data_IF_287176895610
#
_entry.id   IF_287176895610
#
_cell.length_a   1.000
_cell.length_b   1.000
_cell.length_c   1.000
_cell.angle_alpha   90.00
_cell.angle_beta   90.00
_cell.angle_gamma   90.00
#
_symmetry.space_group_name_H-M   'P 1'
#
loop_
_entity.id
_entity.type
_entity.pdbx_description
1 polymer ?
#
# COMPACT_ATOMS: atom_id res chain seq x y z
N UNK A 1 -10.78 6.20 -24.56
CA UNK A 1 -11.11 4.71 -24.21
C UNK A 1 -10.29 4.15 -23.89
N UNK A 2 -9.25 3.21 -25.02
CA UNK A 2 -7.77 2.58 -25.23
C UNK A 2 -6.82 3.23 -24.45
N UNK A 3 -7.18 4.51 -24.23
CA UNK A 3 -5.54 5.81 -23.50
C UNK A 3 -5.50 5.86 -22.26
N UNK A 4 -7.25 5.73 -21.50
CA UNK A 4 -7.11 5.55 -20.03
C UNK A 4 -7.04 4.64 -19.29
N UNK A 5 -7.40 3.35 -20.29
CA UNK A 5 -7.44 1.88 -19.69
C UNK A 5 -5.78 1.96 -19.04
N UNK A 6 -5.22 2.42 -20.27
CA UNK A 6 -3.47 2.03 -20.30
C UNK A 6 -3.18 3.21 -19.15
N UNK A 7 -3.24 4.21 -18.83
CA UNK A 7 -3.37 5.37 -17.76
C UNK A 7 -3.68 4.62 -16.73
N UNK A 8 -4.76 4.20 -16.21
CA UNK A 8 -5.14 3.70 -14.85
C UNK A 8 -4.71 2.51 -14.53
N UNK A 9 -4.17 1.35 -15.44
CA UNK A 9 -3.00 0.38 -15.39
C UNK A 9 -1.87 1.02 -14.94
N UNK A 10 -1.33 2.35 -15.43
CA UNK A 10 0.10 2.35 -14.95
C UNK A 10 0.19 2.87 -13.77
N UNK A 11 -0.93 4.06 -13.46
CA UNK A 11 -1.64 4.34 -11.81
C UNK A 11 -1.35 2.69 -10.58
N UNK A 12 -2.43 1.76 -11.07
CA UNK A 12 -2.25 1.10 -10.16
C UNK A 12 -0.91 0.10 -10.15
N UNK A 13 -0.17 -0.24 -11.44
CA UNK A 13 1.34 -0.51 -11.30
C UNK A 13 2.26 0.54 -10.21
N UNK A 14 2.27 1.78 -10.41
CA UNK A 14 2.52 2.83 -9.34
C UNK A 14 2.39 2.80 -8.32
N UNK A 15 1.35 2.50 -8.12
CA UNK A 15 0.38 2.46 -6.85
C UNK A 15 0.97 0.90 -5.64
N UNK A 16 1.20 0.22 -6.64
CA UNK A 16 1.19 -1.22 -6.20
C UNK A 16 3.05 -1.25 -5.72
N UNK A 17 3.82 -0.76 -6.47
CA UNK A 17 5.10 -0.18 -6.37
C UNK A 17 5.57 0.47 -5.39
N UNK A 18 4.91 1.48 -4.86
CA UNK A 18 5.27 2.52 -3.80
C UNK A 18 4.62 1.44 -2.06
N UNK A 19 3.51 1.01 -2.62
CA UNK A 19 2.98 -0.01 -1.44
C UNK A 19 3.92 -1.30 -0.90
N UNK A 20 4.25 -1.77 -1.80
CA UNK A 20 5.75 -2.66 -1.61
C UNK A 20 6.71 -2.21 -1.06
N UNK A 21 7.23 -0.84 -1.41
CA UNK A 21 8.71 0.03 -0.82
C UNK A 21 8.22 0.03 0.15
N UNK A 22 6.96 0.40 0.73
CA UNK A 22 6.48 0.77 2.61
C UNK A 22 6.48 -0.07 3.26
N UNK A 23 5.98 -1.62 2.75
CA UNK A 23 5.99 -2.74 3.45
C UNK A 23 7.46 -3.39 3.49
N UNK A 24 8.44 -3.01 2.75
CA UNK A 24 10.03 -3.66 2.32
C UNK A 24 10.47 -3.85 3.83
N UNK A 25 10.37 -3.28 4.48
CA UNK A 25 10.78 -3.36 5.92
C UNK A 25 10.25 -5.15 6.76
N UNK A 26 8.61 -5.38 6.37
CA UNK A 26 8.68 -6.43 6.98
C UNK A 26 9.15 -7.46 7.03
N UNK A 27 9.72 -8.23 6.31
CA UNK A 27 10.81 -9.48 6.01
C UNK A 27 11.72 -9.55 7.39
N UNK A 28 12.28 -7.85 7.60
CA UNK A 28 13.30 -8.01 8.29
C UNK A 28 13.45 -7.51 9.36
N UNK A 29 12.14 -7.26 9.71
CA UNK A 29 11.61 -7.30 11.13
C UNK A 29 10.78 -8.25 11.87
N UNK A 30 10.23 -9.09 11.12
CA UNK A 30 9.16 -10.04 11.47
C UNK A 30 10.00 -11.18 12.01
N UNK A 31 9.86 -11.33 13.37
CA UNK A 31 10.53 -12.81 14.16
C UNK A 31 11.95 -12.10 14.26
N UNK A 32 12.47 -10.97 14.23
CA UNK A 32 13.63 -10.44 14.25
C UNK A 32 13.68 -10.42 15.96
N UNK A 33 14.67 -11.37 16.55
CA UNK A 33 14.83 -11.03 17.90
C UNK A 33 15.61 -10.19 18.45
N UNK A 34 16.79 -9.12 17.10
CA UNK A 34 17.40 -7.89 17.99
C UNK A 34 16.25 -6.36 17.43
N UNK A 35 15.42 -6.70 17.02
CA UNK A 35 14.15 -5.46 17.04
C UNK A 35 13.51 -5.74 17.89
N UNK A 36 13.34 -4.56 18.51
CA UNK A 36 12.51 -4.35 20.34
C UNK A 36 10.97 -4.37 19.48
N UNK A 37 10.19 -4.34 20.91
CA UNK A 37 8.93 -5.02 20.46
C UNK A 37 8.68 -2.93 19.86
N UNK A 38 9.01 -1.88 20.81
CA UNK A 38 8.43 -1.04 20.70
C UNK A 38 8.63 -0.58 19.20
N UNK A 39 9.99 -0.88 18.50
CA UNK A 39 10.61 -0.43 17.10
C UNK A 39 9.66 -1.57 16.00
N UNK A 40 9.15 -2.69 16.27
CA UNK A 40 8.62 -3.45 15.90
C UNK A 40 6.94 -2.73 15.57
N UNK A 41 6.35 -2.69 16.66
CA UNK A 41 4.93 -1.96 16.86
C UNK A 41 4.82 -0.32 16.06
N UNK A 42 6.38 0.21 16.19
CA UNK A 42 5.77 1.60 15.36
C UNK A 42 6.03 1.80 14.10
N UNK A 43 7.14 0.53 13.86
CA UNK A 43 7.29 0.61 12.11
C UNK A 43 5.80 -0.05 11.65
N UNK A 44 5.11 -0.89 12.15
CA UNK A 44 4.06 -1.91 11.85
C UNK A 44 2.82 -0.83 11.80
N UNK A 45 2.89 0.13 12.73
CA UNK A 45 1.73 1.40 13.18
C UNK A 45 2.30 2.38 11.91
N UNK A 46 3.36 2.92 11.33
CA UNK A 46 3.69 3.67 10.32
C UNK A 46 3.21 2.51 8.95
N UNK A 47 3.37 1.07 8.53
CA UNK A 47 2.62 0.46 7.52
C UNK A 47 1.50 0.35 7.31
N UNK A 48 0.39 0.37 8.85
CA UNK A 48 -0.81 0.28 8.43
C UNK A 48 -0.97 1.43 8.37
N UNK A 49 -0.70 2.76 8.34
CA UNK A 49 -1.52 4.27 8.33
C UNK A 49 -1.03 4.47 7.26
N UNK A 50 0.15 3.96 6.43
CA UNK A 50 0.53 4.22 4.92
C UNK A 50 -0.24 3.37 4.10
N UNK A 51 -0.63 1.77 4.51
CA UNK A 51 -1.48 0.83 3.51
C UNK A 51 -3.27 1.51 3.64
N UNK A 52 -3.16 2.49 4.16
CA UNK A 52 -5.00 3.35 4.48
C UNK A 52 -5.48 4.14 2.73
N UNK A 53 -4.23 4.37 2.21
CA UNK A 53 -4.91 4.97 1.10
C UNK A 53 -4.59 4.08 -0.08
N UNK A 54 -3.64 2.92 -0.15
CA UNK A 54 -4.11 1.69 -1.33
C UNK A 54 -4.85 1.11 -1.10
N UNK A 55 -5.53 0.44 0.41
CA UNK A 55 -6.52 -0.36 0.47
C UNK A 55 -8.08 0.60 0.25
N UNK A 56 -7.87 1.94 0.55
CA UNK A 56 -9.00 2.58 0.24
C UNK A 56 -9.67 2.64 -1.12
N UNK A 57 -8.24 3.27 -1.78
CA UNK A 57 -8.74 3.28 -3.31
C UNK A 57 -8.87 1.65 -3.70
N UNK A 58 -8.24 0.94 -3.55
CA UNK A 58 -8.83 -0.38 -4.36
C UNK A 58 -10.66 -0.84 -3.94
N UNK A 59 -10.58 -0.65 -2.61
CA UNK A 59 -12.26 -1.11 -2.02
C UNK A 59 -13.29 0.41 -2.74
N UNK A 60 -12.87 1.71 -3.10
CA UNK A 60 -13.47 2.41 -3.69
C UNK A 60 -13.63 1.85 -5.30
N UNK A 61 -12.09 1.63 -5.63
CA UNK A 61 -12.40 0.99 -7.21
C UNK A 61 -13.52 -0.36 -7.32
N UNK A 62 -13.42 -0.55 -6.57
CA UNK A 62 -14.36 -2.01 -6.38
C UNK A 62 -16.15 -1.92 -6.32
N UNK A 63 -15.98 -0.56 -5.29
CA UNK A 63 -17.73 -1.10 -4.93
C UNK A 63 -18.38 0.76 -5.24
N UNK A 64 -17.12 1.41 -5.79
CA UNK A 64 -17.70 2.94 -6.08
C UNK A 64 -16.76 3.79 -7.19
N UNK A 65 -16.68 3.45 -8.19
CA UNK A 65 -15.37 3.39 -9.55
C UNK A 65 -16.35 5.14 -9.72
N UNK A 66 -17.26 5.72 -9.65
CA UNK A 66 -17.45 6.95 -10.14
C UNK A 66 -16.43 7.68 -9.04
N UNK A 67 -16.65 7.23 -7.88
CA UNK A 67 -16.10 8.49 -6.72
C UNK A 67 -14.40 8.83 -7.00
N UNK A 68 -13.66 8.07 -7.87
CA UNK A 68 -12.00 8.04 -8.32
C UNK A 68 -12.11 8.75 -9.81
N UNK A 69 -13.19 9.11 -10.33
CA UNK A 69 -12.83 9.62 -12.03
C UNK A 69 -13.39 10.84 -11.61
#
# INVERSE_FOLDING_TARGET
MMKDRKAKAKLIILLGIIWVLVTLPLPWIVNNPEVSQSQFNTILGIIGVMSIPFIALGVVWTLKPELTT
#
